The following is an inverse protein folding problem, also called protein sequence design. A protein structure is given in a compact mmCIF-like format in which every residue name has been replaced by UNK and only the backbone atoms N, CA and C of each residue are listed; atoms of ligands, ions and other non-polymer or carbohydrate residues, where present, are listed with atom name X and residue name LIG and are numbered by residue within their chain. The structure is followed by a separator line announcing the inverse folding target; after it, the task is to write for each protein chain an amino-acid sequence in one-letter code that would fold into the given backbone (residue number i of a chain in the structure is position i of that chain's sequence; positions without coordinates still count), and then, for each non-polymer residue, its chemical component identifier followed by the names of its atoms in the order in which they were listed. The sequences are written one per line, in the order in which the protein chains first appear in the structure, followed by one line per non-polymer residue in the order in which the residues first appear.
data_IF_148871666047
#
_entry.id   IF_148871666047
#
_cell.length_a   1.000
_cell.length_b   1.000
_cell.length_c   1.000
_cell.angle_alpha   90.00
_cell.angle_beta   90.00
_cell.angle_gamma   90.00
#
_symmetry.space_group_name_H-M   'P 1'
#
loop_
_entity.id
_entity.type
_entity.pdbx_description
1 polymer ?
#
# COMPACT_ATOMS: atom_id res chain seq x y z
N UNK A 1 8.99 -8.44 -0.39
CA UNK A 1 9.08 -7.83 1.04
C UNK A 1 8.12 -9.06 1.74
N UNK A 2 7.32 -9.18 1.26
CA UNK A 2 6.26 -10.39 2.00
C UNK A 2 6.99 -11.48 2.11
N UNK A 3 7.60 -12.14 0.81
CA UNK A 3 7.86 -13.56 1.11
C UNK A 3 9.55 -13.79 1.54
N UNK A 4 10.59 -12.64 1.59
CA UNK A 4 11.68 -12.25 2.46
C UNK A 4 12.10 -11.93 3.42
N UNK A 5 10.98 -10.70 4.27
CA UNK A 5 11.11 -10.39 5.45
C UNK A 5 10.07 -10.51 6.18
N UNK A 6 8.74 -9.58 5.77
CA UNK A 6 7.77 -9.95 6.78
C UNK A 6 7.19 -11.58 7.15
N UNK A 7 7.21 -12.61 6.15
CA UNK A 7 6.60 -13.54 6.35
C UNK A 7 8.44 -14.72 7.78
N UNK A 8 9.06 -14.56 6.74
CA UNK A 8 9.88 -15.45 7.39
C UNK A 8 11.40 -15.04 8.64
N UNK A 9 10.73 -13.91 8.83
CA UNK A 9 11.98 -12.89 9.43
C UNK A 9 10.92 -12.38 10.41
N UNK A 10 9.82 -11.91 10.44
CA UNK A 10 9.30 -11.07 11.38
C UNK A 10 7.69 -11.45 11.56
N UNK A 11 7.12 -12.85 11.24
CA UNK A 11 6.07 -13.96 11.37
C UNK A 11 4.83 -12.98 11.37
N UNK A 12 4.93 -12.34 10.16
CA UNK A 12 3.78 -11.53 9.70
C UNK A 12 3.16 -12.27 8.71
N UNK A 13 2.05 -13.28 8.77
CA UNK A 13 1.59 -13.92 7.56
C UNK A 13 0.97 -13.44 6.36
N UNK A 14 0.20 -12.04 7.21
CA UNK A 14 -1.17 -11.66 6.13
C UNK A 14 -1.34 -10.05 6.76
N UNK A 15 -0.55 -9.38 5.98
CA UNK A 15 -0.11 -8.15 6.36
C UNK A 15 -1.97 -7.45 6.18
N UNK A 16 -2.81 -7.99 5.27
CA UNK A 16 -3.85 -7.36 5.66
C UNK A 16 -5.02 -7.59 6.86
N UNK A 17 -4.18 -8.72 7.78
CA UNK A 17 -5.33 -9.09 8.85
C UNK A 17 -4.11 -8.64 10.41
N UNK A 18 -2.83 -8.87 10.16
CA UNK A 18 -2.16 -8.43 10.97
C UNK A 18 -2.15 -7.23 11.70
N UNK A 19 -2.45 -6.66 12.91
CA UNK A 19 -2.44 -5.64 13.93
C UNK A 19 -1.27 -4.84 13.97
N UNK A 20 0.04 -5.97 13.50
CA UNK A 20 1.19 -5.39 14.26
C UNK A 20 1.51 -4.37 13.03
N UNK A 21 1.06 -4.33 11.81
CA UNK A 21 1.51 -3.70 10.69
C UNK A 21 0.42 -2.43 10.80
N UNK A 22 0.81 -1.41 9.82
CA UNK A 22 -0.03 -0.14 9.54
C UNK A 22 0.37 0.64 7.85
N UNK A 23 -0.52 1.61 8.01
CA UNK A 23 0.10 1.94 6.52
C UNK A 23 -0.10 3.40 6.97
N UNK A 24 0.48 4.22 6.25
CA UNK A 24 0.32 5.64 6.14
C UNK A 24 0.14 5.90 4.63
N UNK A 25 -0.56 6.81 4.59
CA UNK A 25 -1.22 7.03 3.89
C UNK A 25 -0.03 8.49 2.72
N UNK A 26 0.45 8.35 1.59
CA UNK A 26 1.26 8.63 0.97
C UNK A 26 0.80 10.37 0.85
N UNK A 27 -0.09 11.09 1.46
CA UNK A 27 -0.24 12.43 1.17
C UNK A 27 0.65 12.95 2.79
N UNK A 28 0.83 11.88 3.93
CA UNK A 28 2.24 12.24 4.76
C UNK A 28 3.45 11.99 4.68
N UNK A 29 3.86 11.35 3.49
CA UNK A 29 4.51 11.29 3.38
C UNK A 29 5.86 10.35 4.33
N UNK A 30 7.50 10.56 3.75
CA UNK A 30 8.31 9.82 4.97
C UNK A 30 8.33 10.40 6.15
N UNK A 31 8.16 11.74 6.42
CA UNK A 31 8.23 12.55 7.74
C UNK A 31 7.15 11.81 8.88
N UNK A 32 6.12 11.27 8.27
CA UNK A 32 5.03 10.31 9.30
C UNK A 32 5.61 9.06 9.97
N UNK A 33 6.17 8.48 8.59
CA UNK A 33 6.95 7.06 8.91
C UNK A 33 7.97 7.54 10.04
N UNK A 34 8.51 8.23 10.01
CA UNK A 34 9.80 8.61 11.15
C UNK A 34 9.11 9.21 12.21
N UNK A 35 8.68 9.82 12.18
CA UNK A 35 7.63 10.27 13.52
C UNK A 35 7.18 9.26 14.25
N UNK A 36 6.60 8.26 13.23
CA UNK A 36 5.86 7.00 14.65
C UNK A 36 6.91 6.27 14.87
N UNK A 37 7.92 5.66 14.08
CA UNK A 37 8.95 5.24 14.31
C UNK A 37 10.13 6.09 15.39
N UNK A 38 10.22 7.03 15.65
CA UNK A 38 10.64 7.87 16.89
C UNK A 38 9.61 7.58 18.27
N UNK A 39 8.77 7.35 17.96
CA UNK A 39 7.84 7.11 19.06
C UNK A 39 7.61 6.15 19.75
N UNK A 40 8.38 5.41 19.16
CA UNK A 40 8.29 4.11 19.96
C UNK A 40 6.95 3.30 19.74
N UNK A 41 5.92 3.96 18.58
CA UNK A 41 4.48 3.27 18.45
C UNK A 41 4.94 2.36 17.53
N UNK A 42 6.00 1.86 16.31
CA UNK A 42 6.52 0.99 16.01
C UNK A 42 7.96 1.16 16.07
N UNK A 43 8.52 -0.06 15.64
CA UNK A 43 10.22 -0.45 15.63
C UNK A 43 10.91 -0.30 14.37
N UNK A 44 9.98 -0.26 12.81
CA UNK A 44 10.40 0.17 11.56
C UNK A 44 9.45 0.57 11.04
N UNK A 45 9.56 1.27 10.01
CA UNK A 45 9.30 1.23 8.64
C UNK A 45 9.53 1.33 7.52
N UNK A 46 8.99 0.94 6.41
CA UNK A 46 9.43 1.01 5.12
C UNK A 46 9.27 1.97 4.13
N UNK A 47 9.79 2.05 3.32
CA UNK A 47 9.51 3.67 1.95
C UNK A 47 9.63 2.47 1.10
N UNK A 48 8.82 2.47 0.45
CA UNK A 48 8.80 2.01 -1.21
C UNK A 48 8.89 2.44 -2.11
N UNK A 49 9.48 2.36 -3.58
CA UNK A 49 9.54 3.29 -4.64
C UNK A 49 7.70 2.51 -5.46
N UNK A 50 8.14 4.40 -5.66
CA UNK A 50 6.16 4.21 -6.49
C UNK A 50 6.31 3.35 -7.49
N UNK A 51 4.97 2.32 -8.08
CA UNK A 51 4.97 1.58 -9.31
C UNK A 51 4.73 2.46 -9.84
N UNK A 52 5.35 2.06 -11.18
CA UNK A 52 5.17 3.43 -12.93
C UNK A 52 3.46 2.63 -13.24
N UNK A 53 2.68 3.30 -13.76
CA UNK A 53 1.60 3.59 -14.35
C UNK A 53 1.69 2.16 -15.18
N UNK A 54 2.62 2.24 -16.03
CA UNK A 54 3.14 0.82 -17.32
C UNK A 54 2.92 -0.31 -16.39
N UNK A 55 3.92 -0.63 -15.05
CA UNK A 55 3.75 -2.03 -14.47
C UNK A 55 2.33 -2.12 -13.70
N UNK A 56 1.55 -0.98 -13.56
CA UNK A 56 0.09 -1.48 -12.89
C UNK A 56 -0.53 -1.75 -14.14
N UNK A 57 -0.51 -1.38 -15.60
CA UNK A 57 -1.69 -1.72 -16.52
C UNK A 57 -1.24 -2.97 -16.66
N UNK A 58 0.19 -3.59 -16.85
CA UNK A 58 0.48 -4.78 -17.13
C UNK A 58 0.66 -5.62 -16.42
N UNK A 59 0.33 -5.51 -15.18
CA UNK A 59 -0.40 -6.66 -14.08
C UNK A 59 -1.77 -6.86 -13.91
N UNK A 60 -2.52 -5.87 -14.43
CA UNK A 60 -4.26 -5.60 -14.72
C UNK A 60 -3.93 -6.77 -16.25
N UNK A 61 -3.64 -6.03 -16.67
CA UNK A 61 -3.93 -7.19 -18.47
C UNK A 61 -3.71 -8.45 -18.10
N UNK A 62 -2.42 -8.81 -17.07
CA UNK A 62 -2.13 -10.16 -16.63
C UNK A 62 -2.62 -10.71 -15.88
N UNK A 63 -4.01 -10.37 -15.78
CA UNK A 63 -5.13 -11.10 -14.62
C UNK A 63 -4.22 -10.82 -13.17
N UNK A 64 -3.72 -10.29 -12.91
CA UNK A 64 -2.98 -10.48 -11.86
C UNK A 64 -3.20 -9.09 -10.60
N UNK A 65 -3.30 -9.53 -9.72
CA UNK A 65 -3.18 -8.66 -8.39
C UNK A 65 -2.08 -7.95 -7.93
N UNK A 66 -1.87 -6.72 -8.04
CA UNK A 66 -1.10 -5.81 -6.64
C UNK A 66 -0.54 -6.28 -5.65
N UNK A 67 0.14 -6.03 -4.79
CA UNK A 67 0.20 -6.89 -3.30
C UNK A 67 -0.80 -5.37 -2.82
N UNK A 68 -1.40 -5.76 -1.44
CA UNK A 68 -2.28 -4.70 -0.83
C UNK A 68 -1.28 -3.57 -0.45
N UNK A 69 -2.24 -2.64 -0.76
CA UNK A 69 -1.28 -1.16 -0.26
C UNK A 69 -0.10 -1.05 -0.41
N UNK A 70 0.22 -1.74 -2.06
CA UNK A 70 1.65 -0.55 -2.32
C UNK A 70 1.33 0.16 -3.49
N UNK A 71 0.19 0.54 -3.71
CA UNK A 71 -0.22 1.86 -4.25
C UNK A 71 -1.21 2.84 -3.86
N UNK A 72 -1.11 3.58 -4.39
CA UNK A 72 -1.68 5.30 -3.45
C UNK A 72 -1.88 5.78 -5.14
N UNK A 73 -2.92 6.36 -4.68
CA UNK A 73 -4.20 7.22 -5.95
C UNK A 73 -4.69 8.62 -5.61
N UNK A 74 -3.90 9.41 -6.33
CA UNK A 74 -4.78 10.80 -5.99
C UNK A 74 -5.78 11.47 -7.03
N UNK A 75 -6.53 11.72 -7.03
CA UNK A 75 -7.78 11.94 -6.05
C UNK A 75 -8.11 10.71 -5.78
N UNK A 76 -8.24 10.08 -4.85
CA UNK A 76 -9.13 8.60 -4.52
C UNK A 76 -10.54 8.87 -4.78
N UNK A 77 -10.92 7.84 -6.26
CA UNK A 77 -12.46 8.30 -6.12
C UNK A 77 -13.40 8.10 -5.55
N UNK A 78 -13.90 9.57 -5.95
CA UNK A 78 -15.63 9.66 -4.62
C UNK A 78 -15.86 8.90 -5.27
N UNK A 79 -16.35 7.78 -4.17
CA UNK A 79 -17.63 7.01 -3.82
C UNK A 79 -19.04 7.41 -4.05
N UNK A 80 -19.48 7.14 -5.22
CA UNK A 80 -20.97 7.31 -5.59
C UNK A 80 -20.96 8.02 -7.50
N UNK A 81 -20.08 7.82 -8.09
CA UNK A 81 -20.22 8.40 -9.18
C UNK A 81 -20.72 7.30 -10.26
N UNK A 82 -22.28 8.08 -10.21
CA UNK A 82 -23.04 6.74 -11.35
C UNK A 82 -23.19 7.58 -12.85
N UNK A 83 -22.29 6.49 -13.96
CA UNK A 83 -22.55 7.03 -14.97
C UNK A 83 -23.61 6.50 -15.68
N UNK A 84 -24.67 7.28 -15.51
CA UNK A 84 -25.86 6.86 -16.59
C UNK A 84 -25.18 7.21 -18.24
N UNK A 85 -25.30 6.42 -19.12
CA UNK A 85 -25.11 6.33 -20.39
C UNK A 85 -26.41 6.73 -20.89
N UNK A 86 -26.16 7.79 -21.39
CA UNK A 86 -27.81 8.26 -22.42
C UNK A 86 -27.32 8.10 -23.69
N UNK A 87 -28.06 7.67 -24.44
CA UNK A 87 -28.09 7.03 -25.89
C UNK A 87 -28.20 8.27 -26.57
#
# INVERSE_FOLDING_TARGET
LQNNLLRPILGIENPRKDKRISFVGGIKGTEELERLVNSGKFRVAFSMFPTSIEDLIRVADAGRFMPPKSTWFEPKLKSGLFVHLLE
#
